data_IF_290728310203
#
_entry.id   IF_290728310203
#
_cell.length_a   1.000
_cell.length_b   1.000
_cell.length_c   1.000
_cell.angle_alpha   90.00
_cell.angle_beta   90.00
_cell.angle_gamma   90.00
#
_symmetry.space_group_name_H-M   'P 1'
#
loop_
_entity.id
_entity.type
_entity.pdbx_description
1 polymer ?
#
# COMPACT_ATOMS: atom_id res chain seq x y z
N UNK A 1 6.74 17.80 27.88
CA UNK A 1 5.76 17.31 28.23
C UNK A 1 6.45 15.67 27.79
N UNK A 2 6.84 15.05 29.06
CA UNK A 2 6.54 13.38 29.32
C UNK A 2 5.86 12.72 28.46
N UNK A 3 5.86 12.51 27.15
CA UNK A 3 4.91 11.69 26.14
C UNK A 3 5.34 9.99 26.98
N UNK A 4 4.37 9.98 27.81
CA UNK A 4 4.70 8.51 28.33
C UNK A 4 3.79 7.43 27.36
N UNK A 5 2.96 7.93 26.17
CA UNK A 5 2.79 7.09 25.22
C UNK A 5 3.28 6.24 25.44
N UNK A 6 2.97 4.72 24.91
CA UNK A 6 2.92 3.82 24.22
C UNK A 6 3.36 3.57 23.06
N UNK A 7 4.99 3.56 22.55
CA UNK A 7 5.41 3.57 21.30
C UNK A 7 4.45 2.91 20.05
N UNK A 8 3.84 3.52 19.33
CA UNK A 8 2.70 2.85 18.10
C UNK A 8 3.36 1.98 17.31
N UNK A 9 2.72 0.68 17.16
CA UNK A 9 3.70 0.02 15.72
C UNK A 9 2.52 -0.11 14.81
N UNK A 10 2.92 0.03 13.61
CA UNK A 10 2.87 -0.04 12.11
C UNK A 10 3.00 -1.35 11.85
N UNK A 11 1.89 -2.09 10.47
CA UNK A 11 2.02 -3.10 10.00
C UNK A 11 2.05 -2.62 8.58
N UNK A 12 2.84 -2.94 7.80
CA UNK A 12 2.70 -2.53 6.14
C UNK A 12 2.90 -3.57 5.53
N UNK A 13 1.95 -3.98 4.56
CA UNK A 13 1.72 -5.22 3.54
C UNK A 13 2.71 -4.24 2.38
N UNK A 14 3.20 -5.56 1.34
CA UNK A 14 3.47 -4.94 0.05
C UNK A 14 5.05 -4.31 0.27
N UNK A 15 5.97 -4.77 0.96
CA UNK A 15 7.30 -3.90 2.02
C UNK A 15 8.62 -4.35 0.57
N UNK A 16 8.27 -5.62 0.07
CA UNK A 16 9.83 -6.29 -1.02
C UNK A 16 9.98 -5.57 -1.76
N UNK A 17 9.83 -4.72 -2.34
CA UNK A 17 10.40 -3.77 -3.95
C UNK A 17 10.98 -2.73 -3.35
N UNK A 18 12.27 -2.83 -4.12
CA UNK A 18 12.77 -1.48 -3.66
C UNK A 18 12.22 -0.09 -4.32
N UNK A 19 12.01 0.02 -5.25
CA UNK A 19 11.05 1.52 -5.55
C UNK A 19 9.43 1.38 -5.36
N UNK A 20 8.94 0.61 -4.19
CA UNK A 20 7.90 0.33 -3.44
C UNK A 20 7.54 1.80 -2.34
N UNK A 21 6.19 2.02 -2.89
CA UNK A 21 5.07 2.89 -2.09
C UNK A 21 5.44 2.50 -0.31
N UNK A 22 5.63 0.99 -0.04
CA UNK A 22 5.28 0.24 1.05
C UNK A 22 6.41 0.91 1.65
N UNK A 23 7.74 0.44 1.19
CA UNK A 23 9.30 1.14 2.24
C UNK A 23 9.38 2.52 2.06
N UNK A 24 8.60 3.16 1.39
CA UNK A 24 8.39 4.43 1.62
C UNK A 24 7.73 4.81 2.75
N UNK A 25 6.21 4.50 3.00
CA UNK A 25 5.53 3.99 4.04
C UNK A 25 6.54 3.79 5.45
N UNK A 26 6.90 2.40 5.22
CA UNK A 26 7.55 2.41 6.35
C UNK A 26 8.96 2.95 7.14
N UNK A 27 9.51 4.01 6.29
CA UNK A 27 11.14 4.83 6.61
C UNK A 27 9.98 5.81 7.09
N UNK A 28 9.14 6.45 6.26
CA UNK A 28 8.15 7.67 7.20
C UNK A 28 7.56 7.50 8.57
N UNK A 29 6.93 6.15 8.79
CA UNK A 29 6.75 6.00 10.40
C UNK A 29 7.40 5.82 11.09
N UNK A 30 8.16 4.43 10.40
CA UNK A 30 9.82 4.28 11.76
C UNK A 30 10.10 6.10 12.18
N UNK A 31 10.85 6.44 11.14
CA UNK A 31 11.30 7.97 11.15
C UNK A 31 10.64 9.07 12.38
N UNK A 32 9.09 8.77 12.25
CA UNK A 32 8.02 9.42 13.12
C UNK A 32 8.01 8.60 14.49
N UNK A 33 8.57 7.47 14.54
CA UNK A 33 8.81 6.93 16.62
C UNK A 33 8.25 6.11 16.32
N UNK A 34 7.48 5.13 15.42
CA UNK A 34 6.88 3.92 14.92
C UNK A 34 7.78 2.54 15.07
N UNK A 35 7.26 1.67 16.09
CA UNK A 35 7.64 0.44 15.43
C UNK A 35 7.29 -0.07 14.44
N UNK A 36 7.93 -1.23 13.63
CA UNK A 36 7.40 -1.15 12.06
C UNK A 36 7.19 -2.49 11.97
N UNK A 37 6.46 -3.51 11.47
CA UNK A 37 6.36 -4.62 10.44
C UNK A 37 6.72 -4.73 9.50
N UNK A 38 7.40 -4.98 7.98
CA UNK A 38 7.24 -4.80 7.13
C UNK A 38 6.91 -6.13 6.46
N UNK A 39 5.42 -6.67 5.78
CA UNK A 39 5.31 -7.78 5.44
C UNK A 39 5.04 -7.97 3.35
N UNK A 40 5.16 -8.67 3.22
CA UNK A 40 4.83 -9.17 1.39
C UNK A 40 4.61 -10.82 1.63
N UNK A 41 4.50 -11.15 0.12
CA UNK A 41 4.21 -12.56 0.23
C UNK A 41 5.36 -13.27 -0.87
N UNK A 42 6.65 -12.48 -0.27
CA UNK A 42 8.10 -13.21 -0.69
C UNK A 42 8.96 -12.10 -0.53
N UNK A 43 10.72 -12.48 -0.18
CA UNK A 43 11.29 -11.50 0.11
C UNK A 43 11.96 -10.14 -0.83
N UNK A 44 11.46 -10.18 -1.83
CA UNK A 44 11.67 -9.74 -2.62
C UNK A 44 10.22 -9.28 -3.68
N UNK A 45 8.90 -9.56 -3.08
CA UNK A 45 7.99 -9.58 -3.76
C UNK A 45 7.70 -10.05 -4.91
N UNK A 46 6.23 -9.97 -5.13
CA UNK A 46 6.25 -11.05 -6.37
C UNK A 46 6.36 -9.30 -7.85
N UNK A 47 7.09 -10.63 -8.75
CA UNK A 47 7.84 -9.46 -9.56
C UNK A 47 6.60 -9.41 -10.94
N UNK A 48 6.49 -8.18 -11.35
CA UNK A 48 5.39 -7.36 -12.62
C UNK A 48 6.00 -8.34 -13.91
N UNK A 49 4.85 -9.01 -14.57
CA UNK A 49 5.11 -9.56 -15.89
C UNK A 49 6.58 -9.09 -16.84
N UNK A 50 6.55 -7.80 -17.11
CA UNK A 50 7.17 -7.01 -17.40
C UNK A 50 8.79 -6.51 -16.93
N UNK A 51 9.20 -6.92 -15.46
CA UNK A 51 10.06 -6.31 -14.53
C UNK A 51 11.57 -6.82 -14.92
N UNK A 52 12.24 -6.38 -15.13
CA UNK A 52 13.69 -6.42 -15.22
C UNK A 52 14.66 -6.40 -14.43
N UNK A 53 15.88 -7.34 -14.48
CA UNK A 53 16.58 -7.23 -13.45
C UNK A 53 17.23 -5.65 -12.85
N UNK A 54 17.44 -5.08 -14.27
CA UNK A 54 17.97 -3.54 -14.00
C UNK A 54 16.31 -2.73 -13.16
N UNK A 55 14.98 -3.52 -12.71
CA UNK A 55 14.66 -2.70 -12.35
C UNK A 55 14.54 -2.72 -10.70
N UNK A 56 15.06 -3.21 -10.41
CA UNK A 56 16.06 -3.06 -8.89
C UNK A 56 17.05 -2.67 -8.44
N UNK A 57 17.43 -2.17 -7.62
CA UNK A 57 18.83 -1.60 -7.09
C UNK A 57 19.63 -2.76 -7.24
N UNK A 58 21.15 -2.85 -7.79
CA UNK A 58 22.27 -3.72 -7.13
C UNK A 58 22.07 -3.68 -5.63
N UNK A 59 21.82 -5.17 -5.33
CA UNK A 59 22.16 -4.93 -4.21
C UNK A 59 20.77 -5.22 -3.09
N UNK A 60 19.78 -5.06 -3.49
CA UNK A 60 18.65 -4.93 -2.80
C UNK A 60 18.21 -6.31 -2.05
N UNK A 61 18.37 -5.97 -0.86
CA UNK A 61 17.71 -7.59 0.09
C UNK A 61 16.72 -7.48 0.01
N UNK A 62 15.53 -7.20 -0.36
CA UNK A 62 13.90 -6.71 -0.08
C UNK A 62 13.63 -6.80 1.10
N UNK A 63 12.78 -7.65 1.70
CA UNK A 63 12.39 -7.54 2.98
C UNK A 63 13.06 -7.46 3.91
N UNK A 64 14.32 -8.43 4.09
CA UNK A 64 15.71 -8.47 4.88
C UNK A 64 16.17 -6.82 5.08
N UNK A 65 16.16 -6.21 3.87
CA UNK A 65 17.49 -5.25 3.39
C UNK A 65 16.33 -3.68 4.17
N UNK A 66 14.86 -3.75 4.38
CA UNK A 66 14.32 -2.71 4.65
C UNK A 66 14.64 -2.88 5.83
N UNK A 67 14.18 -3.93 6.94
CA UNK A 67 14.61 -4.35 8.08
C UNK A 67 15.95 -3.66 8.66
N UNK A 68 16.52 -4.14 7.52
CA UNK A 68 18.46 -3.99 8.01
C UNK A 68 18.54 -2.16 7.62
N UNK A 69 18.05 -1.36 7.48
CA UNK A 69 17.68 -0.38 7.02
C UNK A 69 17.28 0.46 7.86
N UNK A 70 16.03 -0.03 8.14
CA UNK A 70 15.75 0.57 9.25
C UNK A 70 16.10 0.50 10.77
N UNK A 71 16.55 -0.35 11.08
CA UNK A 71 17.36 -0.91 12.50
C UNK A 71 18.53 -0.30 12.24
N UNK A 72 19.04 0.20 10.97
CA UNK A 72 21.13 1.13 11.60
C UNK A 72 19.95 2.73 11.47
N UNK A 73 18.85 2.80 11.43
CA UNK A 73 18.57 4.26 11.54
C UNK A 73 17.68 4.59 12.87
N UNK A 74 17.89 2.97 13.97
CA UNK A 74 17.08 3.30 15.54
C UNK A 74 15.66 2.76 15.43
N UNK A 75 15.22 2.41 14.37
CA UNK A 75 13.74 2.20 14.20
C UNK A 75 13.64 0.34 14.78
N UNK A 76 12.63 0.13 15.91
CA UNK A 76 12.33 -1.09 16.10
C UNK A 76 11.58 -1.71 14.65
N UNK A 77 12.06 -2.48 14.08
CA UNK A 77 11.52 -3.14 12.88
C UNK A 77 11.65 -4.92 12.90
N UNK A 78 10.55 -5.69 12.05
CA UNK A 78 10.70 -6.74 11.93
C UNK A 78 9.64 -6.95 10.92
N UNK A 79 10.18 -8.22 10.18
CA UNK A 79 9.49 -8.67 9.12
C UNK A 79 9.08 -9.97 9.01
N UNK A 80 8.04 -10.40 8.19
CA UNK A 80 6.92 -11.39 8.02
C UNK A 80 6.25 -11.58 6.61
N UNK A 81 6.27 -12.56 6.32
CA UNK A 81 6.03 -13.47 4.89
C UNK A 81 4.54 -13.44 5.37
N UNK A 82 3.67 -13.53 4.29
CA UNK A 82 2.43 -13.68 4.04
C UNK A 82 1.83 -13.21 3.20
N UNK A 83 1.06 -13.89 2.63
CA UNK A 83 -0.40 -14.13 1.22
C UNK A 83 -1.54 -12.98 1.84
N UNK A 84 -1.50 -11.88 1.38
CA UNK A 84 -3.00 -11.17 2.02
C UNK A 84 -4.05 -11.80 0.87
N UNK A 85 -4.42 -12.42 0.70
CA UNK A 85 -5.29 -13.28 -0.11
C UNK A 85 -5.69 -14.21 0.42
N UNK A 86 -4.96 -14.83 1.49
CA UNK A 86 -5.23 -16.02 2.52
C UNK A 86 -5.98 -15.76 4.00
N UNK A 87 -6.91 -15.99 4.14
CA UNK A 87 -7.34 -15.51 5.54
C UNK A 87 -6.11 -15.92 6.99
N UNK A 88 -5.65 -17.19 7.02
CA UNK A 88 -4.74 -17.84 7.60
C UNK A 88 -3.17 -16.53 7.82
N UNK A 89 -2.66 -16.58 6.32
CA UNK A 89 -1.78 -15.51 6.48
C UNK A 89 -2.33 -14.12 6.87
N UNK A 90 -3.31 -13.88 6.86
CA UNK A 90 -3.34 -12.26 7.34
C UNK A 90 -3.76 -12.18 8.78
N UNK A 91 -4.21 -13.39 9.40
CA UNK A 91 -4.74 -13.21 10.77
C UNK A 91 -3.26 -13.92 10.99
N UNK A 92 -1.73 -14.40 10.76
CA UNK A 92 -1.10 -14.71 11.23
C UNK A 92 0.19 -13.12 11.39
N UNK A 93 -0.04 -12.65 10.04
CA UNK A 93 0.84 -11.51 9.68
C UNK A 93 0.36 -10.31 11.12
N UNK A 94 -0.88 -10.26 11.71
CA UNK A 94 -1.56 -9.55 12.79
C UNK A 94 -1.00 -9.71 13.77
N UNK A 95 -1.11 -11.32 13.91
CA UNK A 95 -0.64 -11.91 15.46
C UNK A 95 0.49 -11.67 15.43
N UNK A 96 1.68 -11.83 14.55
CA UNK A 96 3.06 -11.78 14.56
C UNK A 96 3.43 -10.02 15.00
N UNK A 97 2.71 -9.51 14.34
CA UNK A 97 2.80 -7.69 14.91
C UNK A 97 2.52 -7.28 16.72
N UNK A 98 1.37 -8.16 16.74
CA UNK A 98 1.24 -8.04 18.43
C UNK A 98 1.80 -8.84 19.22
N UNK A 99 2.47 -10.14 18.39
CA UNK A 99 3.09 -10.92 19.51
C UNK A 99 4.76 -10.32 19.61
N UNK A 100 5.20 -9.48 18.55
CA UNK A 100 6.46 -8.99 18.36
C UNK A 100 6.71 -7.44 19.58
N UNK A 101 5.44 -7.05 19.52
CA UNK A 101 5.78 -5.45 19.83
C UNK A 101 4.45 -5.51 20.61
N UNK A 102 3.61 -6.16 21.22
CA UNK A 102 2.66 -6.12 22.45
C UNK A 102 1.01 -5.31 21.94
N UNK A 103 1.57 -4.72 21.03
CA UNK A 103 0.60 -4.39 20.21
C UNK A 103 0.02 -4.08 18.46
N UNK A 104 -0.83 -3.77 17.60
CA UNK A 104 -1.09 -3.35 16.49
C UNK A 104 -1.83 -2.02 16.47
N UNK A 105 -1.40 -0.69 15.63
CA UNK A 105 -1.77 0.26 16.08
C UNK A 105 -1.99 0.83 14.43
N UNK A 106 -1.25 0.72 13.99
CA UNK A 106 -1.69 1.37 12.08
C UNK A 106 -1.55 0.12 11.29
N UNK A 107 -2.46 -0.01 10.57
CA UNK A 107 -2.45 -0.81 9.58
C UNK A 107 -2.61 -0.75 8.07
N UNK A 108 -1.39 -0.68 6.98
CA UNK A 108 -1.52 -0.17 6.17
C UNK A 108 -1.54 -1.22 4.89
N UNK A 109 -2.97 -1.11 4.18
CA UNK A 109 -2.69 -2.23 3.22
C UNK A 109 -2.71 -1.45 1.87
N UNK A 110 -1.11 -2.12 1.63
CA UNK A 110 -0.51 -1.12 0.68
C UNK A 110 -0.14 -2.71 -0.53
N UNK A 111 -0.20 -3.72 -0.44
CA UNK A 111 0.14 -5.01 -0.85
C UNK A 111 -1.10 -4.88 -2.47
N UNK A 112 -0.64 -5.41 -3.59
CA UNK A 112 -1.31 -5.43 -4.97
C UNK A 112 -0.62 -6.41 -5.74
N UNK A 113 -1.76 -6.96 -6.34
CA UNK A 113 -1.40 -8.26 -7.76
C UNK A 113 -0.42 -7.71 -8.29
N UNK A 114 0.86 -8.16 -8.92
CA UNK A 114 1.62 -7.82 -9.93
C UNK A 114 0.74 -7.70 -11.19
N UNK A 115 1.02 -6.86 -12.22
CA UNK A 115 0.77 -6.32 -13.37
C UNK A 115 0.87 -7.86 -14.34
N UNK A 116 -0.25 -8.64 -14.81
CA UNK A 116 0.14 -9.96 -15.68
C UNK A 116 -0.69 -9.76 -16.66
N UNK A 117 -1.90 -10.80 -16.73
CA UNK A 117 -2.47 -10.97 -18.10
C UNK A 117 -3.78 -10.43 -17.76
N UNK A 118 -4.09 -9.77 -16.87
CA UNK A 118 -5.85 -9.12 -16.60
C UNK A 118 -5.27 -7.60 -17.55
N UNK A 119 -4.46 -7.47 -17.68
CA UNK A 119 -3.93 -5.91 -18.85
C UNK A 119 -4.47 -6.33 -19.96
N UNK A 120 -5.24 -6.19 -20.55
CA UNK A 120 -5.95 -6.80 -22.03
C UNK A 120 -7.29 -6.32 -22.44
N UNK A 121 -8.20 -6.38 -24.24
CA UNK A 121 -8.81 -6.11 -23.88
C UNK A 121 -9.88 -7.06 -23.71
N UNK A 122 -10.92 -6.84 -22.66
CA UNK A 122 -11.51 -7.41 -22.41
C UNK A 122 -12.22 -8.82 -22.41
N UNK A 123 -12.63 -9.15 -23.80
CA UNK A 123 -12.98 -10.39 -24.46
C UNK A 123 -11.78 -11.39 -23.92
N UNK A 124 -10.14 -11.00 -23.87
CA UNK A 124 -9.07 -11.85 -23.88
C UNK A 124 -8.50 -11.48 -22.16
N UNK A 125 -9.12 -11.09 -21.34
CA UNK A 125 -9.11 -11.04 -19.92
C UNK A 125 -9.53 -12.64 -19.16
N UNK A 126 -8.16 -13.35 -18.73
CA UNK A 126 -8.95 -14.50 -18.17
C UNK A 126 -9.57 -14.76 -17.13
N UNK A 127 -10.13 -14.94 -16.65
CA UNK A 127 -11.17 -14.90 -15.27
C UNK A 127 -10.17 -15.27 -14.47
N UNK A 128 -9.42 -16.36 -13.96
CA UNK A 128 -7.77 -16.68 -13.14
C UNK A 128 -7.21 -15.47 -12.51
N UNK A 129 -6.98 -14.15 -14.17
CA UNK A 129 -6.02 -13.17 -13.96
C UNK A 129 -6.85 -12.59 -13.31
N UNK A 130 -8.33 -12.38 -13.25
CA UNK A 130 -9.42 -11.16 -12.69
C UNK A 130 -9.44 -11.58 -11.51
N UNK A 131 -9.71 -12.86 -11.16
CA UNK A 131 -10.26 -13.16 -9.77
C UNK A 131 -9.10 -12.61 -8.99
N UNK A 132 -7.93 -12.92 -9.02
CA UNK A 132 -6.30 -12.98 -8.64
C UNK A 132 -6.29 -11.47 -8.30
N UNK A 133 -6.56 -10.37 -9.12
CA UNK A 133 -6.22 -9.32 -8.90
C UNK A 133 -7.11 -8.90 -7.68
N UNK A 134 -8.59 -9.18 -7.76
CA UNK A 134 -9.71 -9.10 -6.81
C UNK A 134 -9.66 -9.61 -5.63
N UNK A 135 -8.61 -10.88 -5.64
CA UNK A 135 -8.31 -11.69 -4.53
C UNK A 135 -7.13 -11.21 -3.35
N UNK A 136 -6.10 -10.15 -4.21
CA UNK A 136 -4.92 -9.71 -3.50
C UNK A 136 -5.31 -8.49 -3.38
N UNK A 137 -5.98 -7.44 -4.16
CA UNK A 137 -6.19 -6.29 -3.93
C UNK A 137 -7.47 -5.72 -2.88
N UNK A 138 -8.29 -6.56 -3.14
CA UNK A 138 -9.78 -6.17 -2.79
C UNK A 138 -10.15 -7.42 -1.21
N UNK A 139 -10.64 -8.55 -1.89
CA UNK A 139 -10.26 -9.54 -0.33
C UNK A 139 -9.20 -9.34 0.27
N UNK A 140 -8.04 -9.05 -0.06
CA UNK A 140 -6.68 -9.05 0.77
C UNK A 140 -7.14 -7.75 1.78
N UNK A 141 -7.53 -6.72 1.25
CA UNK A 141 -7.70 -5.31 1.90
C UNK A 141 -8.99 -6.21 3.19
N UNK A 142 -9.54 -6.73 2.69
CA UNK A 142 -10.55 -6.91 3.63
C UNK A 142 -10.08 -7.88 4.64
N UNK A 143 -9.40 -8.84 4.46
CA UNK A 143 -9.07 -10.22 5.22
C UNK A 143 -7.84 -9.62 6.40
N UNK A 144 -7.27 -8.37 5.72
CA UNK A 144 -5.81 -7.85 7.04
C UNK A 144 -6.61 -6.46 7.70
N UNK A 145 -7.74 -6.53 6.79
CA UNK A 145 -8.70 -5.13 8.15
C UNK A 145 -9.58 -6.18 9.03
N UNK A 146 -10.10 -6.78 8.81
CA UNK A 146 -10.85 -8.08 9.42
C UNK A 146 -10.17 -8.41 10.52
N UNK A 147 -8.83 -8.94 10.51
CA UNK A 147 -7.74 -9.31 12.03
C UNK A 147 -7.12 -8.20 12.50
N UNK A 148 -7.02 -7.14 11.57
CA UNK A 148 -6.24 -6.13 12.94
C UNK A 148 -7.59 -5.06 13.92
N UNK A 149 -8.86 -4.84 13.21
CA UNK A 149 -9.96 -4.48 14.24
C UNK A 149 -9.71 -4.99 15.20
N UNK A 150 -10.09 -6.23 15.95
CA UNK A 150 -10.13 -6.52 17.21
C UNK A 150 -8.66 -6.70 17.86
N UNK A 151 -7.98 -6.47 17.66
CA UNK A 151 -6.72 -5.95 18.51
C UNK A 151 -7.01 -4.27 18.74
N UNK A 152 -7.50 -3.44 17.62
CA UNK A 152 -7.39 -2.05 17.32
C UNK A 152 -8.47 -1.41 18.47
N UNK A 153 -9.96 -2.70 18.60
CA UNK A 153 -10.90 -1.93 19.55
C UNK A 153 -10.33 -2.47 20.78
N UNK A 154 -9.73 -3.22 21.09
CA UNK A 154 -9.44 -3.69 22.30
C UNK A 154 -8.19 -2.56 23.03
N UNK A 155 -7.91 -2.08 21.81
CA UNK A 155 -6.73 -0.61 22.70
C UNK A 155 -7.61 0.87 22.47
N UNK A 156 -8.86 0.34 21.80
CA UNK A 156 -9.57 1.55 21.87
C UNK A 156 -9.17 2.90 20.80
N UNK A 157 -7.83 2.62 19.73
CA UNK A 157 -7.24 3.04 19.48
C UNK A 157 -6.40 2.81 17.92
N UNK A 158 -6.80 3.26 16.73
CA UNK A 158 -6.93 2.59 15.10
C UNK A 158 -6.41 3.45 14.06
N UNK A 159 -5.64 3.15 13.52
CA UNK A 159 -5.61 3.92 11.80
C UNK A 159 -5.54 2.91 10.79
N UNK A 160 -6.47 2.70 10.07
CA UNK A 160 -6.17 1.73 8.65
C UNK A 160 -5.89 2.52 7.54
N UNK A 161 -5.15 2.60 6.84
CA UNK A 161 -4.68 2.85 5.72
C UNK A 161 -4.66 2.50 4.31
N UNK A 162 -5.67 2.35 3.34
CA UNK A 162 -5.92 1.19 2.22
C UNK A 162 -5.45 2.19 1.18
N UNK A 163 -4.54 1.03 0.49
CA UNK A 163 -3.62 1.75 -1.02
C UNK A 163 -4.17 1.39 -1.94
N UNK A 164 -5.04 2.89 -2.55
CA UNK A 164 -6.30 2.81 -4.13
C UNK A 164 -5.56 2.92 -4.92
N UNK A 165 -5.77 4.07 -5.75
CA UNK A 165 -5.32 4.73 -7.24
C UNK A 165 -6.59 5.55 -7.36
N UNK A 166 -5.84 6.50 -8.15
CA UNK A 166 -6.38 7.13 -9.25
C UNK A 166 -7.97 6.36 -10.48
N UNK A 167 -7.24 5.24 -10.13
CA UNK A 167 -7.98 4.31 -11.03
C UNK A 167 -9.08 3.69 -10.36
N UNK A 168 -9.40 3.71 -9.05
CA UNK A 168 -10.32 3.47 -8.24
C UNK A 168 -11.52 4.78 -8.26
N UNK A 169 -11.29 6.00 -8.94
CA UNK A 169 -11.75 6.82 -9.42
C UNK A 169 -11.75 7.33 -10.42
N UNK A 170 -11.46 6.57 -11.32
CA UNK A 170 -11.46 7.38 -13.10
C UNK A 170 -11.71 5.59 -13.25
N UNK A 171 -12.10 5.50 -15.26
CA UNK A 171 -11.58 4.67 -15.40
C UNK A 171 -10.36 4.41 -16.27
N UNK A 172 -10.29 3.70 -17.02
CA UNK A 172 -8.64 2.76 -17.40
C UNK A 172 -8.85 2.00 -18.71
N UNK A 173 -8.77 1.96 -19.91
CA UNK A 173 -8.43 1.14 -20.45
C UNK A 173 -7.77 -0.05 -20.40
N UNK A 174 -8.41 -1.54 -20.86
CA UNK A 174 -7.61 -2.46 -20.43
C UNK A 174 -7.02 -2.87 -18.83
N UNK A 175 -7.51 -2.12 -17.77
CA UNK A 175 -7.23 -1.93 -16.66
C UNK A 175 -9.00 -2.51 -15.91
N UNK A 176 -9.64 -3.16 -16.07
CA UNK A 176 -11.07 -3.43 -15.91
C UNK A 176 -10.72 -4.15 -14.14
N UNK A 177 -10.09 -5.27 -14.09
CA UNK A 177 -10.25 -5.91 -13.02
C UNK A 177 -9.25 -5.04 -11.71
N UNK A 178 -8.42 -4.46 -12.15
CA UNK A 178 -7.48 -3.21 -11.59
C UNK A 178 -8.64 -1.97 -10.84
N UNK A 179 -8.98 -1.74 -11.65
CA UNK A 179 -10.16 -0.70 -11.71
C UNK A 179 -11.19 -1.11 -10.82
N UNK A 180 -11.54 -1.81 -11.03
CA UNK A 180 -13.05 -2.60 -10.06
C UNK A 180 -12.16 -2.81 -8.89
N UNK A 181 -11.23 -3.50 -8.70
CA UNK A 181 -10.57 -3.80 -7.50
C UNK A 181 -10.32 -2.04 -6.30
N UNK A 182 -10.35 -1.28 -7.28
CA UNK A 182 -9.64 -0.31 -6.40
C UNK A 182 -11.01 0.87 -6.29
N UNK A 183 -11.68 1.04 -6.74
CA UNK A 183 -12.87 1.40 -6.42
C UNK A 183 -13.72 0.40 -5.43
N UNK A 184 -13.70 -0.75 -5.34
CA UNK A 184 -13.70 -1.67 -4.01
C UNK A 184 -13.08 -1.35 -2.98
N UNK A 185 -11.88 -1.36 -3.26
CA UNK A 185 -11.36 -0.71 -1.58
C UNK A 185 -11.86 0.96 -1.01
N UNK A 186 -12.30 1.96 -2.12
CA UNK A 186 -12.79 2.73 -1.52
C UNK A 186 -14.24 2.61 -0.99
N UNK A 187 -14.84 1.82 -1.77
CA UNK A 187 -16.12 1.63 -1.22
C UNK A 187 -16.07 0.58 0.53
N UNK A 188 -15.11 -0.50 0.27
CA UNK A 188 -15.43 -1.02 1.50
C UNK A 188 -14.21 0.20 2.67
N UNK A 189 -13.25 1.06 2.81
CA UNK A 189 -12.93 2.15 3.40
C UNK A 189 -14.52 3.03 4.00
N UNK A 190 -15.33 3.33 2.86
CA UNK A 190 -16.51 4.28 3.67
C UNK A 190 -17.21 3.31 4.31
N UNK A 191 -17.39 2.30 4.20
CA UNK A 191 -18.45 1.20 4.98
C UNK A 191 -17.43 1.02 6.40
N UNK A 192 -16.28 0.66 6.08
CA UNK A 192 -15.79 -0.41 7.55
C UNK A 192 -15.50 1.41 8.52
N UNK A 193 -15.23 2.10 8.23
CA UNK A 193 -14.72 3.27 8.67
C UNK A 193 -16.07 3.61 9.56
N UNK A 194 -17.65 3.56 8.97
CA UNK A 194 -18.84 3.60 10.06
C UNK A 194 -18.70 3.07 11.16
N UNK A 195 -18.31 1.16 10.86
CA UNK A 195 -18.26 0.36 11.56
C UNK A 195 -17.58 0.37 12.53
N UNK A 196 -16.46 1.26 12.48
CA UNK A 196 -15.52 1.30 13.41
C UNK A 196 -14.93 2.51 13.71
N UNK A 197 -15.81 3.84 13.97
CA UNK A 197 -15.19 4.88 13.90
C UNK A 197 -15.70 5.37 16.01
N UNK A 198 -16.65 4.46 16.51
CA UNK A 198 -16.89 4.70 17.65
C UNK A 198 -16.14 4.08 18.65
N UNK A 199 -15.07 2.99 18.02
CA UNK A 199 -13.91 2.04 18.75
C UNK A 199 -12.10 3.05 18.40
N UNK A 200 -12.54 4.35 18.45
CA UNK A 200 -11.72 5.39 18.23
C UNK A 200 -10.38 5.25 16.95
N UNK A 201 -11.25 4.60 15.97
CA UNK A 201 -10.16 3.40 14.74
C UNK A 201 -10.96 4.62 13.44
N UNK A 202 -9.99 5.04 12.94
CA UNK A 202 -10.15 5.58 11.56
C UNK A 202 -9.67 4.60 10.55
N UNK A 203 -10.41 4.60 9.23
CA UNK A 203 -10.20 4.61 7.98
C UNK A 203 -10.27 4.92 7.09
N UNK A 204 -8.67 5.34 5.91
CA UNK A 204 -8.73 6.06 4.85
C UNK A 204 -8.31 5.29 3.80
N UNK A 205 -8.46 5.96 2.71
CA UNK A 205 -7.84 5.82 1.38
C UNK A 205 -7.02 6.43 0.76
N UNK A 206 -5.41 6.08 0.62
CA UNK A 206 -4.99 6.98 -0.16
C UNK A 206 -4.94 6.68 -1.75
N UNK A 207 -5.23 7.34 -2.49
CA UNK A 207 -5.28 7.56 -4.14
C UNK A 207 -4.32 8.31 -4.80
N UNK A 208 -3.37 7.20 -5.19
CA UNK A 208 -1.94 7.47 -5.85
C UNK A 208 -2.26 7.98 -7.25
N UNK A 209 -2.19 8.98 -7.74
CA UNK A 209 -1.42 8.96 -9.41
C UNK A 209 -0.38 8.25 -10.09
N UNK A 210 0.12 8.92 -11.01
CA UNK A 210 1.63 8.19 -11.74
C UNK A 210 2.68 8.23 -10.62
N UNK A 211 3.23 7.38 -9.83
CA UNK A 211 3.85 7.02 -9.03
C UNK A 211 5.43 6.76 -9.65
N UNK A 212 6.44 6.93 -9.62
CA UNK A 212 8.04 6.72 -9.79
C UNK A 212 8.16 5.44 -9.24
N UNK A 213 7.48 3.82 -9.63
CA UNK A 213 7.74 2.68 -8.69
C UNK A 213 7.93 1.86 -9.94
N UNK A 214 8.56 0.21 -9.82
CA UNK A 214 8.27 -0.63 -10.38
C UNK A 214 7.76 -0.77 -11.30
N UNK A 215 6.09 -0.31 -10.59
CA UNK A 215 4.81 -1.07 -11.86
C UNK A 215 5.10 0.05 -12.82
N UNK A 216 5.23 1.35 -12.74
CA UNK A 216 5.32 2.50 -13.65
C UNK A 216 6.37 2.44 -14.59
N UNK A 217 7.53 1.53 -13.83
CA UNK A 217 8.46 1.25 -15.17
C UNK A 217 7.80 0.01 -16.07
N UNK A 218 7.18 -1.18 -15.38
CA UNK A 218 6.23 -2.34 -15.61
C UNK A 218 5.63 -1.59 -17.38
N UNK A 219 4.34 -1.06 -16.85
CA UNK A 219 3.28 -0.01 -17.62
C UNK A 219 4.23 0.42 -18.79
N UNK A 220 5.43 1.61 -18.36
CA UNK A 220 6.15 2.27 -19.50
C UNK A 220 6.68 1.66 -20.69
N UNK A 221 6.88 0.18 -20.17
CA UNK A 221 7.58 -0.64 -21.43
C UNK A 221 6.81 -1.39 -22.17
N UNK A 222 5.43 -1.71 -21.60
CA UNK A 222 4.32 -2.04 -22.67
C UNK A 222 3.82 -1.16 -23.52
N UNK A 223 3.78 0.32 -23.69
CA UNK A 223 3.51 1.67 -23.70
C UNK A 223 4.74 1.86 -24.89
N UNK A 224 6.12 1.79 -24.89
CA UNK A 224 6.92 2.36 -25.86
C UNK A 224 8.22 1.21 -25.39
N UNK A 225 8.75 1.55 -26.71
CA UNK A 225 10.30 0.69 -26.68
C UNK A 225 11.01 1.76 -25.71
N UNK A 226 10.51 3.59 -25.80
CA UNK A 226 11.98 4.44 -25.26
C UNK A 226 11.46 4.58 -24.12
N UNK A 227 11.65 4.07 -22.81
CA UNK A 227 10.80 4.03 -21.35
C UNK A 227 11.28 5.85 -20.89
N UNK A 228 12.58 6.21 -20.98
CA UNK A 228 12.36 7.53 -20.70
C UNK A 228 11.15 8.32 -21.40
N UNK A 229 11.16 8.68 -22.92
CA UNK A 229 10.14 9.01 -23.25
C UNK A 229 9.31 9.05 -23.35
N UNK A 230 8.58 7.60 -22.57
CA UNK A 230 7.44 7.73 -22.05
C UNK A 230 7.00 7.86 -20.52
N UNK A 231 8.15 7.97 -19.78
CA UNK A 231 7.98 8.72 -18.54
C UNK A 231 7.68 9.80 -18.27
N UNK A 232 8.59 11.05 -19.32
CA UNK A 232 8.51 12.01 -19.71
C UNK A 232 7.71 12.45 -19.98
N UNK A 233 6.64 12.09 -21.04
CA UNK A 233 5.30 11.98 -21.35
C UNK A 233 4.29 12.13 -20.44
N UNK A 234 4.52 11.02 -19.67
CA UNK A 234 3.59 10.63 -18.40
C UNK A 234 3.60 11.90 -17.46
N UNK A 235 5.25 12.32 -17.31
CA UNK A 235 5.43 13.71 -16.79
C UNK A 235 4.31 14.57 -17.14
N UNK A 236 4.65 15.28 -18.31
CA UNK A 236 3.87 15.88 -18.96
C UNK A 236 2.61 16.53 -18.73
N UNK A 237 1.79 14.96 -19.09
CA UNK A 237 0.79 15.18 -18.64
C UNK A 237 0.12 14.96 -16.94
N UNK A 238 0.54 15.73 -16.67
CA UNK A 238 0.74 15.87 -14.69
C UNK A 238 0.31 16.82 -14.62
N UNK A 239 -0.59 17.72 -14.09
CA UNK A 239 -0.45 19.10 -13.73
C UNK A 239 0.74 19.92 -13.19
N UNK A 240 1.36 19.23 -12.24
CA UNK A 240 2.34 19.64 -11.31
C UNK A 240 3.80 19.27 -12.43
N UNK A 241 3.68 18.69 -13.43
CA UNK A 241 5.06 18.59 -14.37
C UNK A 241 5.82 17.44 -14.33
N UNK A 242 5.40 16.40 -12.74
CA UNK A 242 6.33 15.35 -12.63
C UNK A 242 5.31 14.56 -12.21
N UNK A 243 5.95 13.26 -12.31
CA UNK A 243 5.69 11.75 -11.77
C UNK A 243 5.37 12.36 -10.03
N UNK A 244 4.80 11.53 -9.39
CA UNK A 244 4.90 11.53 -8.29
C UNK A 244 6.38 10.55 -7.58
N UNK A 245 6.47 10.62 -6.38
CA UNK A 245 7.32 9.46 -5.28
C UNK A 245 6.96 8.80 -4.50
N UNK A 246 7.59 7.72 -4.53
CA UNK A 246 6.91 6.97 -2.86
C UNK A 246 6.86 7.92 -1.73
N UNK A 247 7.49 8.40 -1.50
CA UNK A 247 7.29 9.80 -0.58
C UNK A 247 6.47 10.52 -0.44
N UNK A 248 5.79 10.88 -1.62
CA UNK A 248 4.54 11.81 -1.70
C UNK A 248 3.39 10.99 -0.90
N UNK A 249 3.44 9.55 -1.58
CA UNK A 249 2.22 8.83 -1.22
C UNK A 249 2.69 8.71 0.72
N UNK A 250 3.86 8.13 0.78
CA UNK A 250 4.35 8.14 2.31
C UNK A 250 4.03 9.45 3.23
N UNK A 251 3.56 10.64 3.14
CA UNK A 251 3.42 11.66 3.38
C UNK A 251 1.71 11.78 3.63
N UNK A 252 1.20 11.15 3.00
CA UNK A 252 -0.14 10.95 2.91
C UNK A 252 -0.41 10.18 4.14
N UNK A 253 0.24 8.94 4.07
CA UNK A 253 0.13 8.24 4.80
C UNK A 253 0.62 8.28 6.69
N UNK A 254 1.46 9.15 6.66
CA UNK A 254 2.05 9.92 7.88
C UNK A 254 0.88 11.19 8.35
N UNK A 255 0.31 11.20 7.58
CA UNK A 255 -1.13 12.49 8.26
C UNK A 255 -2.20 11.77 8.52
N UNK A 256 -2.83 10.28 8.25
CA UNK A 256 -3.41 9.75 8.23
C UNK A 256 -2.98 8.55 9.48
N UNK A 257 -2.03 8.32 9.47
CA UNK A 257 -1.47 7.64 10.59
C UNK A 257 -0.92 8.42 12.41
N UNK A 258 -0.99 9.66 12.45
CA UNK A 258 -1.20 10.74 12.96
C UNK A 258 -2.18 10.83 14.00
N UNK A 259 -2.27 11.32 15.15
CA UNK A 259 -2.90 11.68 16.49
C UNK A 259 -3.89 12.60 15.76
N UNK A 260 -3.45 13.82 14.94
CA UNK A 260 -4.24 14.91 14.87
C UNK A 260 -5.37 14.54 13.25
N UNK A 261 -4.80 13.25 13.01
CA UNK A 261 -6.31 12.85 11.72
C UNK A 261 -7.01 12.70 12.23
N UNK A 262 -7.76 11.99 13.67
CA UNK A 262 -8.59 11.31 14.30
C UNK A 262 -9.83 11.93 13.84
N UNK A 263 -10.09 13.10 13.55
CA UNK A 263 -11.98 13.32 12.94
C UNK A 263 -11.71 13.36 11.04
N UNK A 264 -10.60 12.66 10.56
CA UNK A 264 -10.55 12.38 9.18
C UNK A 264 -10.87 10.73 9.67
N UNK A 265 -12.27 9.87 8.62
CA UNK A 265 -12.55 8.72 8.38
C UNK A 265 -13.06 8.94 7.61
N UNK A 266 -13.18 7.31 6.40
CA UNK A 266 -13.90 7.19 5.56
C UNK A 266 -13.20 8.05 4.11
N UNK A 267 -12.46 8.68 4.13
CA UNK A 267 -11.89 9.72 3.05
C UNK A 267 -10.98 8.89 2.25
N UNK A 268 -10.84 9.26 0.77
CA UNK A 268 -10.07 8.74 -0.44
C UNK A 268 -9.38 9.70 -0.76
N UNK A 269 -7.80 10.12 -0.12
CA UNK A 269 -7.61 11.63 -0.34
C UNK A 269 -6.91 10.96 -2.09
N UNK A 270 -6.65 11.77 -3.08
CA UNK A 270 -5.83 11.85 -4.21
C UNK A 270 -4.30 12.44 -3.96
N UNK A 271 -3.24 11.75 -4.41
CA UNK A 271 -2.28 11.99 -4.47
C UNK A 271 -1.42 11.72 -5.76
N UNK A 272 -2.01 12.96 -6.96
CA UNK A 272 -1.47 12.25 -7.83
C UNK A 272 -1.03 13.63 -8.59
N UNK A 273 -1.07 14.74 -7.98
CA UNK A 273 -0.35 16.12 -8.92
C UNK A 273 -1.30 16.88 -9.86
N UNK A 274 -2.49 16.98 -9.19
CA UNK A 274 -3.59 17.34 -9.48
C UNK A 274 -4.49 16.85 -10.97
N UNK A 275 -4.44 15.38 -11.04
CA UNK A 275 -4.50 14.64 -12.32
C UNK A 275 -6.10 14.06 -12.09
N UNK A 276 -6.84 14.23 -11.02
CA UNK A 276 -8.25 13.82 -10.57
C UNK A 276 -8.50 14.95 -9.68
N UNK A 277 -9.87 15.53 -10.01
CA UNK A 277 -10.70 17.12 -9.73
C UNK A 277 -11.79 16.50 -9.31
N UNK A 278 -12.29 15.52 -8.27
CA UNK A 278 -13.67 15.66 -7.99
C UNK A 278 -13.65 15.10 -6.65
#
# INVERSE_FOLDING_TARGET
>A
MDDNSPERVALITGCGKHLGIGPAIARALGGDGKAVVVADVAPAGAPNLNQQPGDMAAGWGGLPGVVDELTAAGVRCAAVLGDVSREDDARAMVDFAVKTFGRLDILVNNAAAPQAREFNDIEDVPLDAWQHVLDVNLTGTFLMCRAAVGPMRAQGWGRIINISSIAGRTGSARQGAYTASKHGVIGFTRSLSRDVARDGITVNAICPGGTYTSRVFSSARRSSGDIEAELQRRADAIPVGRLGTAEDVANAALYFASESSGYVTGQAQSVDGGVYQG
#
